data_IF_209241829697
#
_entry.id   IF_209241829697
#
_cell.length_a   1.000
_cell.length_b   1.000
_cell.length_c   1.000
_cell.angle_alpha   90.00
_cell.angle_beta   90.00
_cell.angle_gamma   90.00
#
_symmetry.space_group_name_H-M   'P 1'
#
loop_
_entity.id
_entity.type
_entity.pdbx_description
1 polymer ?
#
# COMPACT_ATOMS: atom_id res chain seq x y z
N UNK A 1 15.57 16.97 -10.97
CA UNK A 1 14.72 16.59 -12.07
C UNK A 1 13.45 15.31 -11.65
N UNK A 2 12.17 15.06 -12.12
CA UNK A 2 10.89 15.09 -12.48
C UNK A 2 11.38 12.96 -11.97
N UNK A 3 12.45 12.84 -12.62
CA UNK A 3 12.91 11.07 -12.44
C UNK A 3 14.22 10.87 -11.38
N UNK A 4 14.73 11.47 -10.59
CA UNK A 4 15.30 11.77 -9.84
C UNK A 4 14.31 11.26 -8.09
N UNK A 5 13.81 12.16 -8.61
CA UNK A 5 12.31 11.86 -7.56
C UNK A 5 11.48 10.62 -7.62
N UNK A 6 11.32 10.45 -8.71
CA UNK A 6 9.78 9.13 -8.28
C UNK A 6 11.34 7.90 -8.37
N UNK A 7 12.51 7.99 -8.60
CA UNK A 7 13.04 6.54 -8.39
C UNK A 7 13.68 6.58 -6.37
N UNK A 8 13.73 8.05 -6.07
CA UNK A 8 13.43 8.03 -4.48
C UNK A 8 12.33 7.57 -3.92
N UNK A 9 11.08 8.19 -4.66
CA UNK A 9 10.07 7.46 -3.76
C UNK A 9 9.69 6.17 -4.16
N UNK A 10 10.06 5.14 -5.08
CA UNK A 10 10.10 4.06 -5.14
C UNK A 10 10.91 2.86 -4.23
N UNK A 11 12.24 3.71 -4.31
CA UNK A 11 13.07 3.29 -3.13
C UNK A 11 12.85 3.58 -1.88
N UNK A 12 12.39 4.55 -1.12
CA UNK A 12 11.58 4.66 0.10
C UNK A 12 10.30 4.02 0.23
N UNK A 13 9.08 3.72 -0.60
CA UNK A 13 8.26 2.74 -0.48
C UNK A 13 9.31 1.17 -0.51
N UNK A 14 9.41 0.62 -0.98
CA UNK A 14 10.68 -1.05 -1.23
C UNK A 14 11.37 -0.62 0.07
N UNK A 15 11.59 0.17 0.99
CA UNK A 15 12.15 0.09 2.24
C UNK A 15 11.17 0.24 3.23
N UNK A 16 10.08 0.68 2.74
CA UNK A 16 8.65 0.66 4.09
C UNK A 16 8.27 -0.53 3.62
N UNK A 17 8.07 -1.54 3.04
CA UNK A 17 7.35 -2.72 2.47
C UNK A 17 8.49 -3.84 3.13
N UNK A 18 9.54 -3.79 3.50
CA UNK A 18 10.86 -4.47 4.24
C UNK A 18 10.62 -4.02 5.62
N UNK A 19 10.55 -3.01 5.77
CA UNK A 19 9.77 -2.63 7.17
C UNK A 19 8.74 -3.46 8.17
N UNK A 20 7.82 -3.58 6.94
CA UNK A 20 6.98 -4.04 7.11
C UNK A 20 6.46 -5.61 7.49
N UNK A 21 7.50 -6.25 6.41
CA UNK A 21 8.09 -7.48 6.97
C UNK A 21 8.54 -7.86 8.41
N UNK A 22 10.00 -7.09 8.01
CA UNK A 22 10.63 -7.31 9.59
C UNK A 22 9.44 -6.98 11.11
N UNK A 23 8.97 -6.06 10.67
CA UNK A 23 8.13 -5.36 11.94
C UNK A 23 7.20 -6.40 12.33
N UNK A 24 6.07 -6.97 11.35
CA UNK A 24 5.08 -7.29 11.57
C UNK A 24 5.80 -9.22 12.20
N UNK A 25 6.60 -9.68 11.35
CA UNK A 25 7.28 -11.36 11.94
C UNK A 25 7.73 -11.13 13.31
N UNK A 26 8.07 -9.93 13.52
CA UNK A 26 8.66 -9.67 14.99
C UNK A 26 7.67 -9.56 16.30
N UNK A 27 6.53 -8.73 15.55
CA UNK A 27 5.05 -8.78 16.46
C UNK A 27 4.84 -9.87 17.04
N UNK A 28 4.64 -10.87 15.75
CA UNK A 28 4.33 -12.12 15.86
C UNK A 28 4.87 -12.97 16.61
N UNK A 29 6.42 -12.36 17.28
CA UNK A 29 7.57 -13.48 18.11
C UNK A 29 6.83 -12.91 19.56
N UNK A 30 6.08 -11.64 19.71
CA UNK A 30 6.45 -10.93 20.84
C UNK A 30 7.16 -10.14 21.36
N UNK A 31 7.84 -10.09 20.97
CA UNK A 31 9.06 -9.06 20.54
C UNK A 31 8.48 -7.89 20.23
N UNK A 32 8.27 -6.57 20.68
CA UNK A 32 7.56 -5.48 20.33
C UNK A 32 8.71 -4.16 20.47
N UNK A 33 9.41 -4.63 21.45
CA UNK A 33 10.85 -3.53 21.80
C UNK A 33 11.47 -3.37 20.72
N UNK A 34 12.07 -4.64 19.98
CA UNK A 34 13.29 -4.98 18.77
C UNK A 34 12.54 -3.66 17.70
N UNK A 35 10.76 -3.71 17.38
CA UNK A 35 10.95 -2.42 16.17
C UNK A 35 10.89 -1.08 15.88
N UNK A 36 11.71 -0.79 16.90
CA UNK A 36 12.21 0.50 17.02
C UNK A 36 13.77 0.83 16.33
N UNK A 37 14.56 -0.64 16.54
CA UNK A 37 16.22 -1.11 16.36
C UNK A 37 15.89 -1.27 14.91
N UNK A 38 14.90 -1.89 14.58
CA UNK A 38 14.75 -2.86 13.06
C UNK A 38 14.21 -1.94 12.33
N UNK A 39 13.17 -0.76 12.58
CA UNK A 39 12.96 0.55 11.75
C UNK A 39 14.09 1.49 11.46
N UNK A 40 15.15 1.41 12.56
CA UNK A 40 15.89 2.59 12.47
C UNK A 40 16.85 2.05 11.21
N UNK A 41 17.81 0.80 11.54
CA UNK A 41 18.35 -0.19 10.96
C UNK A 41 17.83 0.37 9.28
N UNK A 42 17.13 0.79 8.85
CA UNK A 42 16.24 0.32 7.37
C UNK A 42 16.28 1.94 7.80
N UNK A 43 16.57 2.88 8.23
CA UNK A 43 16.80 4.39 7.90
C UNK A 43 15.79 5.26 8.15
N UNK A 44 14.80 4.70 8.99
CA UNK A 44 13.57 5.35 9.74
C UNK A 44 13.62 6.05 10.32
N UNK A 45 13.11 7.42 11.09
CA UNK A 45 13.89 8.15 12.22
C UNK A 45 12.54 8.04 13.03
N UNK A 46 13.00 7.39 14.45
CA UNK A 46 11.42 6.63 14.95
C UNK A 46 12.16 6.97 16.76
N UNK A 47 11.38 8.07 17.49
CA UNK A 47 11.79 8.14 18.64
C UNK A 47 11.49 6.72 19.73
N UNK A 48 12.39 6.95 20.56
CA UNK A 48 11.66 5.36 21.77
C UNK A 48 10.66 5.50 22.51
N UNK A 49 9.90 7.13 22.83
CA UNK A 49 8.32 6.90 22.82
C UNK A 49 7.43 6.66 21.72
N UNK A 50 7.97 6.02 20.60
CA UNK A 50 7.14 5.86 19.53
C UNK A 50 6.99 4.75 18.86
N UNK A 51 6.67 3.57 20.09
CA UNK A 51 7.32 1.98 20.14
C UNK A 51 5.56 1.73 19.12
N UNK A 52 4.46 2.30 19.56
CA UNK A 52 3.27 1.99 19.44
C UNK A 52 3.20 2.22 18.00
N UNK A 53 3.56 3.04 17.58
CA UNK A 53 3.51 3.92 16.17
C UNK A 53 4.46 3.22 15.22
N UNK A 54 5.12 2.36 15.59
CA UNK A 54 6.68 2.63 14.53
C UNK A 54 6.13 2.26 13.02
N UNK A 55 4.49 0.91 13.23
CA UNK A 55 4.55 0.53 11.42
C UNK A 55 3.73 2.08 10.96
N UNK A 56 2.54 2.68 11.63
CA UNK A 56 2.51 4.07 10.91
C UNK A 56 3.68 5.16 10.73
N UNK A 57 4.76 5.06 11.64
CA UNK A 57 5.93 6.08 11.23
C UNK A 57 6.37 5.64 9.87
N UNK A 58 7.16 4.20 9.63
CA UNK A 58 7.36 3.60 8.70
C UNK A 58 6.42 4.27 7.54
N UNK A 59 5.39 3.88 7.51
CA UNK A 59 4.28 4.11 6.31
C UNK A 59 3.99 5.70 5.88
N UNK A 60 4.39 6.85 6.33
CA UNK A 60 4.42 7.93 6.58
C UNK A 60 5.72 8.33 5.69
N UNK A 61 6.72 7.95 6.50
CA UNK A 61 8.32 8.26 6.29
C UNK A 61 8.30 7.63 4.54
N UNK A 62 7.90 6.00 4.54
CA UNK A 62 8.11 5.54 3.39
C UNK A 62 6.98 6.24 1.93
N UNK A 63 6.58 7.49 2.51
CA UNK A 63 4.95 7.28 1.43
C UNK A 63 4.55 6.24 1.09
N UNK A 64 4.14 5.24 1.83
CA UNK A 64 2.96 4.54 1.75
C UNK A 64 1.89 4.85 2.23
N UNK A 65 1.58 5.53 3.08
CA UNK A 65 0.57 6.03 3.81
C UNK A 65 -0.17 6.94 2.43
N UNK A 66 -0.01 7.64 1.82
CA UNK A 66 0.04 9.28 1.13
C UNK A 66 -0.59 8.38 -0.42
N UNK A 67 -0.32 7.06 -0.49
CA UNK A 67 -0.99 6.25 -1.67
C UNK A 67 -2.54 7.09 -2.18
N UNK A 68 -2.55 7.75 -3.48
CA UNK A 68 -4.31 7.93 -3.90
C UNK A 68 -4.71 7.35 -4.15
N UNK A 69 -4.43 5.88 -4.72
CA UNK A 69 -5.76 4.39 -5.37
C UNK A 69 -6.21 4.11 -4.45
N UNK A 70 -7.31 3.83 -4.57
CA UNK A 70 -8.57 3.01 -2.51
C UNK A 70 -7.48 2.11 -2.12
N UNK A 71 -7.50 0.70 -3.57
CA UNK A 71 -6.86 -0.42 -3.36
C UNK A 71 -5.36 -0.37 -2.34
N UNK A 72 -4.57 0.09 -2.99
CA UNK A 72 -3.07 0.18 -2.37
C UNK A 72 -3.55 0.97 -1.00
N UNK A 73 -4.13 2.21 -0.81
CA UNK A 73 -3.90 3.13 0.62
C UNK A 73 -4.71 1.85 1.50
N UNK A 74 -5.94 1.08 1.45
CA UNK A 74 -6.72 0.31 2.06
C UNK A 74 -5.84 -1.12 3.04
N UNK A 75 -4.73 -1.69 1.69
CA UNK A 75 -3.90 -2.51 1.73
C UNK A 75 -2.97 -2.55 2.95
N UNK A 76 -2.60 -0.82 2.28
CA UNK A 76 -1.74 -0.54 3.51
C UNK A 76 -2.18 -0.44 4.67
N UNK A 77 -2.95 -0.05 5.00
CA UNK A 77 -4.38 0.92 6.13
C UNK A 77 -4.31 -0.66 7.10
N UNK A 78 -4.46 -1.91 6.36
CA UNK A 78 -4.41 -3.11 6.56
C UNK A 78 -3.22 -3.62 7.19
N UNK A 79 -2.47 -3.33 6.92
CA UNK A 79 -0.95 -3.27 7.76
C UNK A 79 -0.45 -2.94 8.74
N UNK A 80 -0.90 -1.94 8.84
CA UNK A 80 -0.59 -0.65 9.88
C UNK A 80 -1.43 -0.61 11.22
N UNK A 81 -2.58 -0.99 10.94
CA UNK A 81 -3.32 -0.84 11.70
C UNK A 81 -4.07 -2.29 12.79
N UNK A 82 -5.14 -2.99 11.94
CA UNK A 82 -6.01 -3.88 12.23
C UNK A 82 -4.92 -5.26 12.45
N UNK A 83 -4.70 -5.22 11.72
CA UNK A 83 -3.75 -6.92 11.91
C UNK A 83 -2.15 -6.94 12.73
N UNK A 84 -1.37 -5.51 13.23
CA UNK A 84 -0.87 -5.01 14.43
C UNK A 84 -1.56 -5.26 15.69
N UNK A 85 -2.65 -4.40 15.77
CA UNK A 85 -4.13 -4.75 16.70
C UNK A 85 -3.71 -6.01 17.07
N UNK A 86 -4.47 -6.99 16.07
CA UNK A 86 -4.81 -8.35 16.29
C UNK A 86 -3.72 -9.03 16.67
N UNK A 87 -3.14 -8.96 16.45
CA UNK A 87 -1.75 -9.75 17.13
C UNK A 87 -0.98 -9.63 18.19
N UNK A 88 -1.36 -8.18 18.43
CA UNK A 88 -0.94 -7.72 20.00
C UNK A 88 -2.08 -8.65 21.19
N UNK A 89 -3.50 -8.62 20.66
CA UNK A 89 -4.59 -8.69 21.18
C UNK A 89 -4.18 -10.64 21.23
N UNK A 90 -4.12 -11.64 20.30
CA UNK A 90 -3.83 -12.72 20.09
C UNK A 90 -2.79 -13.27 21.32
N UNK A 91 -1.43 -12.26 21.26
CA UNK A 91 -0.31 -12.82 22.20
C UNK A 91 -0.94 -12.49 23.45
N UNK A 92 -1.52 -11.64 23.96
CA UNK A 92 -1.85 -10.88 25.18
C UNK A 92 -2.53 -12.30 26.00
N UNK A 93 -3.75 -12.34 25.07
CA UNK A 93 -4.12 -13.65 25.25
C UNK A 93 -3.81 -15.09 25.20
N UNK A 94 -2.64 -14.85 24.24
CA UNK A 94 -2.47 -16.32 24.14
C UNK A 94 -1.35 -16.62 26.02
N UNK A 95 -0.66 -15.21 26.21
CA UNK A 95 0.06 -14.90 27.77
C UNK A 95 -1.16 -15.58 28.52
N UNK A 96 -2.17 -14.69 28.71
CA UNK A 96 -2.84 -14.80 29.79
C UNK A 96 -3.39 -17.02 30.03
N UNK A 97 -4.02 -17.49 28.81
CA UNK A 97 -4.63 -18.31 28.73
C UNK A 97 -2.92 -19.27 29.25
N UNK A 98 -2.13 -19.17 28.70
CA UNK A 98 -0.82 -20.08 29.30
C UNK A 98 -0.89 -20.34 30.80
N UNK A 99 -0.93 -18.61 31.35
CA UNK A 99 -0.96 -18.95 32.65
C UNK A 99 -1.99 -19.50 33.44
N UNK A 100 -3.48 -19.56 33.52
CA UNK A 100 -3.92 -20.39 33.81
C UNK A 100 -3.81 -22.10 33.35
N UNK A 101 -3.50 -22.55 31.95
CA UNK A 101 -3.14 -23.59 31.71
C UNK A 101 -2.25 -24.45 33.04
N UNK A 102 -1.15 -23.68 32.85
CA UNK A 102 0.18 -24.05 33.40
C UNK A 102 -0.31 -23.79 35.37
N UNK A 103 -0.99 -23.08 35.57
CA UNK A 103 -1.41 -23.23 37.09
C UNK A 103 -2.69 -24.13 37.67
N UNK A 104 -3.26 -24.30 36.75
CA UNK A 104 -4.75 -25.08 36.77
C UNK A 104 -5.55 -24.39 37.14
N UNK A 105 -5.50 -23.25 37.03
CA UNK A 105 -7.01 -21.86 37.49
C UNK A 105 -6.97 -20.79 37.30
N UNK A 106 -8.16 -20.09 37.36
CA UNK A 106 -8.16 -19.00 37.15
C UNK A 106 -7.30 -18.19 38.91
N UNK A 107 -6.91 -16.79 37.98
CA UNK A 107 -6.95 -15.53 38.51
C UNK A 107 -8.36 -14.66 38.08
N UNK A 108 -8.69 -13.90 38.93
CA UNK A 108 -9.34 -12.46 38.98
C UNK A 108 -9.01 -11.78 37.30
N UNK A 109 -7.72 -11.68 37.32
CA UNK A 109 -7.20 -10.70 35.95
C UNK A 109 -6.96 -11.67 35.10
N UNK A 110 -6.86 -13.16 35.12
CA UNK A 110 -6.70 -13.99 34.31
C UNK A 110 -8.16 -14.43 33.60
N UNK A 111 -9.33 -14.36 34.14
CA UNK A 111 -10.49 -14.59 33.85
C UNK A 111 -10.91 -13.17 33.30
N UNK A 112 -10.77 -11.91 33.40
CA UNK A 112 -11.17 -10.85 33.01
C UNK A 112 -11.01 -10.52 31.70
N UNK A 113 -9.38 -11.06 31.88
CA UNK A 113 -8.35 -10.79 30.20
C UNK A 113 -9.34 -11.45 29.31
N UNK A 114 -9.73 -12.98 29.54
CA UNK A 114 -10.01 -14.29 28.76
C UNK A 114 -11.13 -13.51 27.82
N UNK A 115 -12.00 -13.32 29.11
CA UNK A 115 -13.71 -12.97 29.14
C UNK A 115 -13.21 -11.64 28.26
N UNK A 116 -12.44 -10.68 28.45
CA UNK A 116 -13.20 -9.88 27.28
C UNK A 116 -12.21 -9.71 25.91
N UNK A 117 -11.34 -10.26 26.05
CA UNK A 117 -10.62 -11.10 24.64
C UNK A 117 -11.78 -11.60 23.72
N UNK A 118 -12.29 -12.49 24.63
CA UNK A 118 -13.73 -13.37 23.68
C UNK A 118 -14.77 -11.96 22.96
N UNK A 119 -15.26 -11.32 23.85
CA UNK A 119 -16.00 -10.28 23.42
C UNK A 119 -15.46 -9.04 22.51
N UNK A 120 -14.35 -8.75 22.40
CA UNK A 120 -13.59 -7.77 21.77
C UNK A 120 -13.33 -8.54 20.19
N UNK A 121 -13.04 -9.40 20.41
CA UNK A 121 -12.26 -10.57 19.20
C UNK A 121 -13.31 -9.81 17.48
N UNK A 122 -14.37 -10.43 17.57
CA UNK A 122 -15.46 -9.85 16.61
C UNK A 122 -15.54 -8.07 15.99
N UNK A 123 -14.90 -7.26 17.19
CA UNK A 123 -14.25 -6.20 16.75
C UNK A 123 -13.16 -5.66 15.77
N UNK A 124 -12.11 -6.59 16.30
CA UNK A 124 -10.94 -6.54 15.34
C UNK A 124 -11.46 -7.26 14.17
N UNK A 125 -11.99 -8.56 13.48
CA UNK A 125 -11.99 -8.99 12.87
C UNK A 125 -13.22 -7.86 11.75
N UNK A 126 -14.20 -7.82 12.51
CA UNK A 126 -14.97 -6.68 12.07
C UNK A 126 -14.14 -5.23 11.38
N UNK A 127 -13.65 -4.72 11.78
CA UNK A 127 -12.37 -3.86 11.47
C UNK A 127 -11.38 -4.02 10.36
N UNK A 128 -11.05 -5.27 10.57
CA UNK A 128 -10.34 -5.68 9.14
C UNK A 128 -10.75 -5.91 8.06
N UNK A 129 -11.99 -7.30 8.33
CA UNK A 129 -12.55 -6.83 7.48
C UNK A 129 -13.75 -5.68 6.31
N UNK A 130 -13.56 -4.85 7.26
CA UNK A 130 -14.09 -3.12 6.57
C UNK A 130 -12.93 -2.81 5.95
N UNK A 131 -11.80 -2.60 6.01
CA UNK A 131 -10.74 -1.92 5.70
C UNK A 131 -10.56 -3.32 4.48
N UNK A 132 -10.13 -4.22 4.51
CA UNK A 132 -10.28 -5.17 3.45
C UNK A 132 -11.27 -5.68 2.73
N UNK A 133 -12.62 -4.86 2.33
CA UNK A 133 -13.30 -5.21 1.74
C UNK A 133 -13.41 -3.89 0.89
N UNK A 134 -12.81 -2.80 1.28
CA UNK A 134 -12.88 -1.67 0.82
C UNK A 134 -11.46 -1.94 -0.34
N UNK A 135 -10.76 -2.55 -0.11
CA UNK A 135 -9.46 -2.54 -0.63
C UNK A 135 -10.05 -3.77 -1.87
N UNK A 136 -10.42 -4.82 -1.61
CA UNK A 136 -11.11 -5.99 -2.50
C UNK A 136 -12.13 -5.42 -3.59
N UNK A 137 -13.03 -4.72 -3.24
CA UNK A 137 -13.94 -3.86 -3.88
C UNK A 137 -13.37 -3.33 -4.93
N UNK A 138 -12.38 -2.04 -4.80
CA UNK A 138 -11.58 -1.54 -5.39
C UNK A 138 -10.72 -2.31 -6.72
N UNK A 139 -10.17 -3.29 -6.44
CA UNK A 139 -8.91 -4.01 -7.29
C UNK A 139 -9.57 -5.21 -7.48
N UNK A 140 -9.67 -6.38 -8.63
CA UNK A 140 -10.11 -8.04 -8.85
C UNK A 140 -9.08 -8.94 -8.13
N UNK A 141 -7.49 -7.98 -8.90
CA UNK A 141 -6.56 -8.65 -8.19
C UNK A 141 -6.12 -9.01 -6.77
N UNK A 142 -6.65 -7.94 -6.20
CA UNK A 142 -6.38 -7.53 -4.65
C UNK A 142 -7.32 -8.61 -4.17
N UNK A 143 -9.02 -8.84 -4.43
CA UNK A 143 -10.07 -9.61 -3.90
C UNK A 143 -9.33 -11.24 -4.37
N UNK A 144 -8.93 -11.47 -5.48
CA UNK A 144 -8.42 -12.53 -5.76
C UNK A 144 -6.67 -13.01 -5.16
N UNK A 145 -6.34 -12.36 -4.15
CA UNK A 145 -4.86 -12.43 -3.58
C UNK A 145 -5.31 -12.72 -1.94
N UNK A 146 -5.99 -11.29 -1.94
CA UNK A 146 -6.20 -11.44 -0.21
C UNK A 146 -7.67 -12.20 0.35
N UNK A 147 -8.72 -12.50 -0.56
CA UNK A 147 -10.03 -12.92 0.00
C UNK A 147 -9.07 -14.63 0.94
N UNK A 148 -8.91 -15.81 -0.62
CA UNK A 148 -8.45 -16.73 0.98
C UNK A 148 -7.60 -16.59 1.83
N UNK A 149 -6.43 -16.32 2.22
CA UNK A 149 -5.88 -15.91 2.87
C UNK A 149 -6.67 -15.21 4.59
N UNK A 150 -7.74 -14.29 3.93
CA UNK A 150 -8.43 -13.70 4.75
C UNK A 150 -9.09 -14.93 5.53
N UNK A 151 -10.29 -15.43 4.74
CA UNK A 151 -10.96 -16.96 4.96
C UNK A 151 -10.56 -17.87 6.02
N UNK A 152 -9.10 -18.40 5.27
CA UNK A 152 -8.17 -18.84 6.36
C UNK A 152 -8.15 -18.27 7.82
N UNK A 153 -7.87 -17.29 7.85
CA UNK A 153 -7.70 -16.35 9.43
C UNK A 153 -8.19 -16.58 9.95
N UNK A 154 -9.85 -16.10 9.56
CA UNK A 154 -11.09 -16.35 9.98
C UNK A 154 -11.42 -17.62 10.82
N UNK A 155 -11.19 -18.72 9.99
CA UNK A 155 -11.41 -20.13 10.39
C UNK A 155 -10.42 -20.34 11.75
N UNK A 156 -9.39 -19.75 11.75
CA UNK A 156 -8.07 -20.05 12.81
C UNK A 156 -8.53 -19.35 13.99
N UNK A 157 -8.64 -17.62 14.10
CA UNK A 157 -9.07 -17.28 14.82
C UNK A 157 -10.85 -17.33 15.50
N UNK A 158 -11.58 -17.88 14.75
CA UNK A 158 -12.72 -18.52 15.39
C UNK A 158 -12.73 -20.03 15.97
N UNK A 159 -11.67 -21.05 15.46
CA UNK A 159 -11.49 -22.15 16.12
C UNK A 159 -10.77 -21.83 17.39
N UNK A 160 -9.67 -20.25 17.28
CA UNK A 160 -9.10 -20.32 18.42
C UNK A 160 -10.02 -19.82 19.96
N UNK A 161 -10.70 -18.65 19.47
CA UNK A 161 -12.14 -17.98 19.88
C UNK A 161 -12.92 -19.27 20.62
N UNK A 162 -13.31 -20.35 20.11
CA UNK A 162 -14.38 -21.21 20.72
C UNK A 162 -13.83 -21.93 21.77
N UNK A 163 -12.16 -22.44 21.46
CA UNK A 163 -11.49 -23.30 22.41
C UNK A 163 -11.35 -22.37 23.86
N UNK A 164 -11.34 -21.47 23.75
CA UNK A 164 -11.19 -20.16 24.60
C UNK A 164 -13.03 -20.35 25.50
N UNK A 165 -13.55 -19.73 24.82
CA UNK A 165 -15.24 -20.08 25.32
C UNK A 165 -15.32 -21.28 25.88
N UNK A 166 -15.65 -22.42 25.08
CA UNK A 166 -16.16 -23.82 25.30
C UNK A 166 -15.14 -24.71 26.28
N UNK A 167 -13.89 -24.70 26.18
CA UNK A 167 -13.06 -25.20 27.03
C UNK A 167 -12.26 -24.99 28.16
N UNK A 168 -12.12 -23.58 28.09
CA UNK A 168 -11.44 -22.55 29.34
C UNK A 168 -12.57 -22.11 29.91
N UNK A 169 -12.90 -21.10 29.54
CA UNK A 169 -14.00 -20.12 30.26
C UNK A 169 -15.69 -20.39 30.60
N UNK A 170 -15.99 -21.66 30.00
CA UNK A 170 -17.42 -22.07 30.63
C UNK A 170 -17.49 -23.00 31.15
N UNK A 171 -16.50 -24.02 31.49
CA UNK A 171 -16.52 -24.75 31.80
C UNK A 171 -16.03 -24.58 33.74
N UNK A 172 -16.81 -25.64 34.22
CA UNK A 172 -16.55 -25.71 35.95
C UNK A 172 -14.38 -26.23 35.94
N UNK A 173 -14.56 -26.83 35.33
CA UNK A 173 -12.96 -27.81 35.13
C UNK A 173 -12.44 -27.14 33.63
N UNK A 174 -11.54 -26.92 34.22
CA UNK A 174 -10.16 -26.50 32.22
C UNK A 174 -10.32 -27.76 31.67
N UNK A 175 -10.99 -28.00 30.49
CA UNK A 175 -10.41 -28.75 29.45
C UNK A 175 -9.37 -28.76 28.57
N UNK A 176 -9.60 -27.37 28.02
CA UNK A 176 -8.09 -27.06 27.65
C UNK A 176 -6.79 -27.84 27.71
N UNK A 177 -5.67 -27.98 26.72
CA UNK A 177 -4.48 -28.74 27.67
C UNK A 177 -3.87 -27.39 26.24
N UNK A 178 -2.85 -27.84 27.25
CA UNK A 178 -1.28 -26.81 27.13
C UNK A 178 -0.63 -27.13 25.05
N UNK A 179 -1.06 -28.38 24.95
CA UNK A 179 -0.50 -28.54 23.47
C UNK A 179 -1.30 -28.66 22.47
N UNK A 180 -2.95 -28.37 22.94
CA UNK A 180 -3.98 -27.85 21.77
C UNK A 180 -3.88 -26.62 21.61
N UNK A 181 -3.90 -26.11 23.04
CA UNK A 181 -3.86 -24.51 22.98
C UNK A 181 -2.43 -23.84 21.95
N UNK A 182 -1.75 -24.11 22.56
CA UNK A 182 -0.52 -23.74 21.56
C UNK A 182 -0.30 -24.12 20.45
N UNK A 183 -0.96 -25.54 18.99
CA UNK A 183 -1.66 -25.42 18.22
C UNK A 183 -2.34 -24.63 17.13
N UNK A 184 -3.36 -24.15 18.35
CA UNK A 184 -4.25 -23.15 18.07
C UNK A 184 -3.61 -21.64 17.76
N UNK A 185 -2.77 -21.43 18.81
CA UNK A 185 -2.14 -20.04 18.58
C UNK A 185 -1.32 -20.11 17.85
N UNK A 186 -0.56 -20.93 17.35
CA UNK A 186 0.17 -21.14 15.96
C UNK A 186 -0.82 -21.05 14.45
N UNK A 187 -1.57 -21.62 14.74
CA UNK A 187 -2.28 -21.79 14.02
C UNK A 187 -3.09 -20.17 13.07
N UNK A 188 -3.30 -19.55 14.24
CA UNK A 188 -3.39 -17.96 13.97
C UNK A 188 -2.14 -17.34 13.80
N UNK A 189 -1.07 -17.55 13.98
CA UNK A 189 -0.08 -16.87 13.92
C UNK A 189 0.70 -17.24 12.13
N UNK A 190 0.25 -18.19 12.27
CA UNK A 190 0.68 -18.94 10.75
C UNK A 190 -0.43 -18.16 9.45
N UNK A 191 -2.17 -18.23 9.67
CA UNK A 191 -2.79 -17.55 9.18
C UNK A 191 -2.99 -16.02 9.01
N UNK A 192 -2.38 -15.38 10.53
CA UNK A 192 -1.69 -13.98 10.00
C UNK A 192 -0.73 -13.85 9.04
N UNK A 193 -0.06 -14.76 9.01
CA UNK A 193 1.74 -14.52 8.73
C UNK A 193 1.47 -14.73 6.79
N UNK A 194 0.18 -15.47 6.57
CA UNK A 194 -0.20 -15.73 5.30
C UNK A 194 -0.81 -14.76 4.61
N UNK A 195 -1.42 -14.10 4.92
CA UNK A 195 -2.42 -12.89 4.71
C UNK A 195 -1.09 -11.56 4.86
N UNK A 196 0.03 -10.93 5.41
CA UNK A 196 0.93 -10.54 5.74
C UNK A 196 1.71 -10.70 4.12
N UNK A 197 2.07 -12.27 3.90
CA UNK A 197 2.72 -12.02 2.88
C UNK A 197 2.55 -12.46 1.38
N UNK A 198 1.27 -12.18 1.97
CA UNK A 198 0.17 -11.92 0.24
C UNK A 198 0.05 -10.37 0.11
N UNK A 199 -0.35 -9.64 1.29
CA UNK A 199 -0.87 -8.38 1.46
C UNK A 199 0.58 -7.09 1.02
N UNK A 200 1.80 -8.15 1.43
CA UNK A 200 3.10 -6.70 1.06
C UNK A 200 3.27 -6.84 -0.52
N UNK A 201 3.09 -8.01 -1.18
CA UNK A 201 3.57 -8.45 -2.70
C UNK A 201 2.17 -7.90 -3.42
N UNK A 202 1.10 -7.76 -2.85
CA UNK A 202 -0.01 -6.92 -3.33
C UNK A 202 0.02 -5.57 -3.24
N UNK A 203 0.07 -5.15 -2.26
CA UNK A 203 0.86 -3.66 -2.35
C UNK A 203 1.95 -3.29 -3.05
N UNK A 204 2.83 -3.84 -3.48
CA UNK A 204 4.40 -3.26 -4.10
C UNK A 204 3.35 -3.48 -5.52
N UNK A 205 2.48 -4.55 -6.19
CA UNK A 205 2.19 -4.81 -7.63
C UNK A 205 1.38 -3.79 -8.03
N UNK A 206 0.43 -3.39 -6.68
CA UNK A 206 -0.14 -1.74 -7.29
C UNK A 206 0.49 -0.55 -7.09
N UNK A 207 1.48 0.12 -6.41
CA UNK A 207 2.65 0.40 -6.58
C UNK A 207 3.29 0.64 -7.81
N UNK A 208 4.05 -0.14 -8.33
CA UNK A 208 4.41 -0.36 -9.46
C UNK A 208 3.34 -0.33 -10.71
N UNK A 209 2.31 -1.02 -10.93
CA UNK A 209 1.39 -0.69 -11.92
C UNK A 209 0.88 0.71 -11.85
N UNK A 210 1.21 1.61 -11.06
CA UNK A 210 0.79 2.74 -10.78
C UNK A 210 1.98 3.73 -11.14
N UNK A 211 3.10 3.35 -10.95
CA UNK A 211 4.42 4.20 -11.40
C UNK A 211 4.86 4.22 -12.97
N UNK A 212 4.56 2.68 -13.52
CA UNK A 212 3.96 2.48 -14.86
C UNK A 212 3.14 3.35 -16.08
N UNK A 213 2.25 3.32 -14.99
CA UNK A 213 0.99 4.06 -15.93
C UNK A 213 1.47 5.49 -16.05
N UNK A 214 1.97 6.21 -14.75
CA UNK A 214 2.37 7.43 -15.16
C UNK A 214 3.47 8.08 -15.71
N UNK A 215 4.17 6.77 -16.04
CA UNK A 215 5.67 6.89 -16.35
C UNK A 215 4.80 7.25 -18.13
N UNK A 216 3.94 6.07 -18.76
CA UNK A 216 3.37 5.88 -19.59
C UNK A 216 2.61 6.96 -20.15
N UNK A 217 1.73 7.62 -19.48
CA UNK A 217 1.47 9.10 -19.22
C UNK A 217 2.48 10.18 -19.95
N UNK A 218 3.13 10.23 -19.28
CA UNK A 218 4.18 11.35 -18.85
C UNK A 218 4.83 11.08 -20.77
N UNK A 219 5.00 10.18 -21.04
CA UNK A 219 5.75 9.79 -22.44
C UNK A 219 5.06 10.49 -23.64
N UNK A 220 3.52 10.28 -23.38
CA UNK A 220 2.69 10.05 -24.65
C UNK A 220 2.47 11.97 -24.25
N UNK A 221 2.17 12.39 -23.22
CA UNK A 221 2.25 14.16 -22.90
C UNK A 221 3.39 14.34 -23.69
N UNK A 222 5.13 13.90 -23.62
CA UNK A 222 6.03 14.81 -24.17
C UNK A 222 6.04 14.31 -25.87
N UNK A 223 5.65 13.18 -25.99
CA UNK A 223 5.60 13.08 -27.67
C UNK A 223 4.46 13.66 -28.24
N UNK A 224 3.11 14.22 -27.68
CA UNK A 224 2.02 15.02 -28.63
C UNK A 224 2.65 16.69 -27.98
N UNK A 225 3.45 16.77 -27.27
CA UNK A 225 4.26 18.12 -27.08
C UNK A 225 5.45 18.29 -28.52
N UNK A 226 5.82 17.33 -28.63
CA UNK A 226 7.13 17.28 -29.57
C UNK A 226 6.75 17.89 -30.70
N UNK A 227 5.30 16.44 -31.35
CA UNK A 227 4.60 16.51 -32.73
C UNK A 227 4.40 17.91 -32.89
N UNK A 228 3.58 18.83 -31.75
CA UNK A 228 3.09 20.11 -31.47
C UNK A 228 4.02 20.97 -32.37
N UNK A 229 4.89 20.99 -31.77
CA UNK A 229 6.29 21.83 -32.01
C UNK A 229 6.66 22.02 -33.57
N UNK A 230 6.56 20.73 -33.48
CA UNK A 230 6.93 20.58 -35.15
C UNK A 230 6.05 20.74 -36.46
N UNK A 231 4.92 20.79 -35.93
CA UNK A 231 4.08 21.67 -36.76
C UNK A 231 4.02 23.05 -36.73
N UNK A 232 4.33 22.84 -35.83
CA UNK A 232 4.09 24.75 -35.28
C UNK A 232 5.50 25.05 -36.28
N UNK A 233 6.83 24.38 -36.26
CA UNK A 233 7.72 24.72 -37.50
C UNK A 233 7.44 24.43 -38.81
N UNK A 234 6.85 23.53 -39.30
CA UNK A 234 6.08 23.27 -40.29
C UNK A 234 5.61 24.50 -40.94
N UNK A 235 4.50 24.77 -40.02
CA UNK A 235 4.00 25.81 -40.70
C UNK A 235 4.40 27.30 -40.54
N UNK A 236 5.28 27.25 -39.71
CA UNK A 236 6.65 28.84 -39.57
C UNK A 236 7.08 28.98 -41.24
N UNK A 237 7.72 27.83 -41.46
CA UNK A 237 8.54 27.29 -43.00
C UNK A 237 7.89 27.61 -44.15
N UNK A 238 6.77 27.01 -43.95
CA UNK A 238 5.76 27.53 -45.00
C UNK A 238 4.97 28.76 -45.27
N UNK A 239 4.95 29.59 -43.87
CA UNK A 239 4.61 31.02 -44.10
C UNK A 239 5.45 31.38 -44.39
N UNK A 240 7.08 31.51 -44.11
CA UNK A 240 7.79 32.05 -44.26
C UNK A 240 8.21 31.94 -46.11
N UNK A 241 8.00 30.81 -46.68
CA UNK A 241 8.29 30.67 -48.54
C UNK A 241 7.25 31.30 -48.51
N UNK A 242 5.70 31.27 -48.39
CA UNK A 242 4.65 32.23 -48.74
C UNK A 242 4.88 33.43 -49.03
N UNK A 243 5.70 34.04 -47.57
CA UNK A 243 5.65 35.42 -47.78
C UNK A 243 6.94 35.95 -48.24
N UNK A 244 7.73 35.63 -48.87
CA UNK A 244 8.89 35.68 -49.80
C UNK A 244 8.50 35.37 -51.12
N UNK A 245 8.01 34.89 -51.71
CA UNK A 245 7.34 34.58 -52.64
C UNK A 245 6.40 35.54 -53.03
N UNK A 246 5.56 35.95 -52.19
CA UNK A 246 4.41 36.96 -52.74
C UNK A 246 5.89 38.33 -52.61
N UNK A 247 6.77 38.70 -51.41
CA UNK A 247 7.24 39.72 -51.82
C UNK A 247 8.33 39.83 -53.07
N UNK A 248 8.86 38.61 -53.36
CA UNK A 248 9.41 38.57 -55.07
C UNK A 248 9.06 38.94 -56.54
N UNK A 249 7.81 38.06 -56.20
CA UNK A 249 6.27 38.76 -57.49
C UNK A 249 6.32 40.05 -57.23
N UNK A 250 5.84 40.63 -56.02
CA UNK A 250 5.88 42.17 -55.99
C UNK A 250 6.91 42.67 -56.80
N UNK A 251 8.26 42.68 -56.12
CA UNK A 251 9.17 43.55 -56.45
C UNK A 251 9.60 43.17 -58.25
N UNK A 252 9.07 41.78 -58.81
CA UNK A 252 9.20 42.30 -60.67
C UNK A 252 8.42 42.46 -60.99
N UNK A 253 7.01 42.66 -60.73
CA UNK A 253 6.15 43.63 -61.06
C UNK A 253 6.18 44.85 -61.39
N UNK A 254 6.95 45.13 -59.87
CA UNK A 254 7.33 46.86 -59.41
C UNK A 254 8.54 47.29 -60.41
N UNK A 255 9.44 46.05 -60.95
CA UNK A 255 11.00 46.38 -61.95
C UNK A 255 10.00 46.66 -62.85
N UNK A 256 8.77 45.57 -63.33
CA UNK A 256 8.64 45.84 -64.83
C UNK A 256 8.12 46.92 -65.43
N UNK A 257 7.21 47.75 -64.68
CA UNK A 257 6.34 48.63 -64.22
C UNK A 257 7.34 49.96 -64.18
N UNK A 258 8.82 49.71 -63.80
CA UNK A 258 9.37 50.69 -63.71
C UNK A 258 10.07 51.32 -65.35
N UNK A 259 10.10 49.54 -65.81
CA UNK A 259 10.79 49.81 -67.45
C UNK A 259 9.99 50.01 -68.66
N UNK A 260 8.71 50.28 -67.90
CA UNK A 260 7.27 50.74 -68.97
C UNK A 260 6.85 49.77 -69.39
N UNK A 261 6.18 48.26 -68.41
CA UNK A 261 5.68 47.25 -68.67
C UNK A 261 4.61 47.60 -68.10
N UNK A 262 3.38 48.70 -68.57
CA UNK A 262 1.67 48.99 -67.88
C UNK A 262 0.93 48.08 -67.66
N UNK A 263 1.34 46.52 -68.74
CA UNK A 263 0.59 45.53 -68.71
C UNK A 263 0.62 44.49 -67.52
N UNK A 264 1.73 44.77 -66.66
CA UNK A 264 2.01 43.85 -65.82
C UNK A 264 0.77 43.78 -64.53
N UNK A 265 0.07 42.30 -64.73
CA UNK A 265 -0.75 41.62 -63.87
C UNK A 265 -0.23 41.14 -62.51
N UNK A 266 -0.61 41.46 -61.42
CA UNK A 266 0.29 40.36 -60.68
C UNK A 266 -0.86 39.05 -60.10
N UNK A 267 -0.43 37.93 -60.86
CA UNK A 267 -1.36 37.02 -60.79
C UNK A 267 -1.17 36.21 -59.29
N UNK A 268 -2.23 36.40 -58.98
CA UNK A 268 -2.86 36.05 -56.99
C UNK A 268 -2.56 34.26 -57.31
#
# INVERSE_FOLDING_TARGET
SLLSESIAVSKMQQQGLKGYRAILSNQMQGDTNQNIKIARSLGFDIKDTQANEVLELVSIQSNLALDSQLASAYVNRSLVTPIPALIMQINSTAQSANTVLASNRFTPDTFIALSNFSKSLPLYEKQLDKILNVATNADKSVNKALMPPLTNLHSAVGAFKKAIDEKLLEPDDILLTQTEFTKLTNNVHSSINQLVSKSIPTLESLIEAKLQTQQWTRNLVLAASLISLLFAFYLMIGFYFAVVDTINRFADAANRAANGDLNATIDS
#
